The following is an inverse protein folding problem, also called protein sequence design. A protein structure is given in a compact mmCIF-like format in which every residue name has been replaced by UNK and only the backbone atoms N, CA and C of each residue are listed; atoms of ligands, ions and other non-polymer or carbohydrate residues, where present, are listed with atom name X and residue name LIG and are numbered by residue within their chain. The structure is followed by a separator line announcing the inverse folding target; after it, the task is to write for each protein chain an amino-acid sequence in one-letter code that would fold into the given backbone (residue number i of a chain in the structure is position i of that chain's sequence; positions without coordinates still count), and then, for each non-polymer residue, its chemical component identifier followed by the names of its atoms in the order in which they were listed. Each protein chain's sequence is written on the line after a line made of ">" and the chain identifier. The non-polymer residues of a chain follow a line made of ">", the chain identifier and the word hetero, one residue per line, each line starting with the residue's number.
data_IF_486608181960
#
_entry.id   IF_486608181960
#
_cell.length_a   1.000
_cell.length_b   1.000
_cell.length_c   1.000
_cell.angle_alpha   90.00
_cell.angle_beta   90.00
_cell.angle_gamma   90.00
#
_symmetry.space_group_name_H-M   'P 1'
#
loop_
_entity.id
_entity.type
_entity.pdbx_description
1 polymer ?
#
# COMPACT_ATOMS: atom_id res chain seq x y z
N UNK A 1 24.58 4.80 -2.31
CA UNK A 1 23.01 4.88 -2.36
C UNK A 1 22.20 5.82 -1.45
N UNK A 2 21.07 6.34 -2.56
CA UNK A 2 20.55 7.54 -2.03
C UNK A 2 19.21 7.16 -1.06
N UNK A 3 19.32 7.20 0.10
CA UNK A 3 18.00 6.99 0.86
C UNK A 3 16.86 7.32 0.90
N UNK A 4 16.61 8.37 0.33
CA UNK A 4 15.81 9.32 0.40
C UNK A 4 14.69 8.25 -0.87
N UNK A 5 15.19 8.20 -2.04
CA UNK A 5 15.04 7.03 -2.51
C UNK A 5 14.03 5.81 -2.66
N UNK A 6 14.96 5.74 -1.22
CA UNK A 6 14.67 4.16 -0.87
C UNK A 6 13.47 4.03 0.24
N UNK A 7 13.38 5.55 0.88
CA UNK A 7 12.18 5.78 1.89
C UNK A 7 11.31 5.93 0.93
N UNK A 8 11.25 7.05 -0.24
CA UNK A 8 9.95 7.10 -1.35
C UNK A 8 9.55 5.33 -1.29
N UNK A 9 10.26 5.02 -2.14
CA UNK A 9 9.60 3.71 -2.74
C UNK A 9 9.13 2.67 -1.43
N UNK A 10 9.35 2.54 -0.10
CA UNK A 10 9.10 2.03 0.86
C UNK A 10 7.56 2.89 0.93
N UNK A 11 7.38 3.65 1.13
CA UNK A 11 6.57 4.75 1.60
C UNK A 11 5.24 4.13 0.45
N UNK A 12 5.78 4.40 -0.83
CA UNK A 12 4.25 4.06 -2.29
C UNK A 12 4.03 2.93 -1.49
N UNK A 13 4.97 2.13 -1.51
CA UNK A 13 4.22 0.09 -1.03
C UNK A 13 3.85 0.28 -0.19
N UNK A 14 3.94 0.94 0.67
CA UNK A 14 2.91 0.72 2.26
C UNK A 14 1.32 1.50 1.58
N UNK A 15 1.31 2.31 1.30
CA UNK A 15 0.00 3.09 0.31
C UNK A 15 -0.67 2.67 -0.32
N UNK A 16 0.21 1.89 -1.40
CA UNK A 16 -0.60 0.51 -2.43
C UNK A 16 -1.07 -0.60 -1.98
N UNK A 17 -0.06 -1.17 -0.97
CA UNK A 17 -0.35 -2.37 0.13
C UNK A 17 -2.19 -1.90 0.86
N UNK A 18 -2.17 -0.71 1.29
CA UNK A 18 -3.19 -0.41 1.71
C UNK A 18 -4.66 -0.25 1.40
N UNK A 19 -3.83 0.28 0.25
CA UNK A 19 -4.98 0.44 -0.28
C UNK A 19 -5.58 -0.91 -1.00
N UNK A 20 -4.67 -1.81 -1.21
CA UNK A 20 -5.17 -3.37 -2.07
C UNK A 20 -5.97 -3.43 -0.52
N UNK A 21 -5.63 -3.72 0.19
CA UNK A 21 -5.99 -4.23 1.69
C UNK A 21 -7.86 -3.59 1.68
N UNK A 22 -8.02 -2.27 1.64
CA UNK A 22 -9.02 -1.98 1.95
C UNK A 22 -10.07 -2.43 0.72
N UNK A 23 -10.03 -2.42 -0.58
CA UNK A 23 -10.86 -2.91 -1.70
C UNK A 23 -10.60 -4.59 -1.10
N UNK A 24 -9.60 -5.14 -0.73
CA UNK A 24 -10.46 -7.06 -0.77
C UNK A 24 -11.27 -6.60 0.82
N UNK A 25 -10.95 -5.71 1.90
CA UNK A 25 -12.10 -5.91 2.95
C UNK A 25 -13.09 -5.83 2.71
N UNK A 26 -13.63 -4.46 1.80
CA UNK A 26 -14.91 -3.76 0.94
C UNK A 26 -15.34 -5.49 0.10
N UNK A 27 -15.04 -5.89 -0.39
CA UNK A 27 -15.10 -6.51 -1.39
C UNK A 27 -15.97 -7.53 -0.15
N UNK A 28 -14.74 -8.56 0.31
CA UNK A 28 -15.25 -9.48 1.37
C UNK A 28 -16.46 -9.56 2.19
N UNK A 29 -16.76 -7.84 2.51
CA UNK A 29 -18.31 -7.07 3.27
C UNK A 29 -19.21 -7.35 2.82
N UNK A 30 -18.67 -7.00 1.26
CA UNK A 30 -20.07 -6.87 0.36
C UNK A 30 -20.58 -8.40 -0.04
N UNK A 31 -19.89 -9.49 0.26
CA UNK A 31 -20.12 -10.54 0.23
C UNK A 31 -21.35 -11.00 1.28
#
# INVERSE_FOLDING_TARGET
>A
MNKEIINELVQELNIKSVQIESVLKLLSENN
#
